data_IF_408559513699
#
_entry.id   IF_408559513699
#
_cell.length_a   1.000
_cell.length_b   1.000
_cell.length_c   1.000
_cell.angle_alpha   90.00
_cell.angle_beta   90.00
_cell.angle_gamma   90.00
#
_symmetry.space_group_name_H-M   'P 1'
#
loop_
_entity.id
_entity.type
_entity.pdbx_description
1 polymer ?
#
# COMPACT_ATOMS: atom_id res chain seq x y z
N UNK A 1 2.46 71.93 21.48
CA UNK A 1 2.90 70.71 21.33
C UNK A 1 2.91 69.55 21.87
N UNK A 2 2.39 68.31 21.61
CA UNK A 2 3.14 67.16 21.92
C UNK A 2 1.65 67.02 23.13
N UNK A 3 0.51 66.21 22.90
CA UNK A 3 -0.22 65.04 23.67
C UNK A 3 -1.24 64.42 22.62
N UNK A 4 -0.57 63.98 21.51
CA UNK A 4 -1.63 62.82 20.59
C UNK A 4 -0.47 61.68 20.50
N UNK A 5 -0.36 60.43 21.81
CA UNK A 5 0.46 59.19 21.45
C UNK A 5 -0.08 58.08 22.83
N UNK A 6 -0.84 58.30 23.33
CA UNK A 6 -1.03 57.38 24.78
C UNK A 6 -1.99 56.23 24.43
N UNK A 7 -3.18 56.56 23.69
CA UNK A 7 -4.38 55.75 23.11
C UNK A 7 -3.79 54.70 22.30
N UNK A 8 -2.69 54.37 21.42
CA UNK A 8 -2.88 53.26 20.35
C UNK A 8 -2.21 52.21 20.93
N UNK A 9 -1.45 52.49 22.46
CA UNK A 9 -0.36 51.54 23.06
C UNK A 9 -1.05 49.93 23.72
N UNK A 10 -2.49 50.46 23.65
CA UNK A 10 -3.01 49.55 25.08
C UNK A 10 -3.42 49.01 23.76
N UNK A 11 -3.52 48.32 22.37
CA UNK A 11 -4.58 47.79 21.84
C UNK A 11 -3.80 46.67 20.82
N UNK A 12 -2.42 47.62 20.72
CA UNK A 12 -1.51 46.45 20.52
C UNK A 12 -0.80 45.42 21.34
N UNK A 13 -0.56 45.58 22.08
CA UNK A 13 -0.05 44.52 23.50
C UNK A 13 -0.92 43.63 23.18
N UNK A 14 -2.57 43.39 22.96
CA UNK A 14 -3.62 42.78 23.04
C UNK A 14 -3.54 41.75 22.30
N UNK A 15 -3.27 42.01 20.60
CA UNK A 15 -3.29 41.98 19.70
C UNK A 15 -1.98 40.38 19.49
N UNK A 16 -1.23 41.14 20.10
CA UNK A 16 0.06 40.28 20.16
C UNK A 16 -0.15 38.66 21.06
N UNK A 17 -0.76 39.16 22.11
CA UNK A 17 -1.42 38.13 23.42
C UNK A 17 -2.30 37.15 22.41
N UNK A 18 -3.38 37.65 21.27
CA UNK A 18 -4.46 36.56 20.92
C UNK A 18 -3.35 35.68 19.81
N UNK A 19 -2.61 36.50 19.02
CA UNK A 19 -1.73 35.74 17.98
C UNK A 19 -0.84 34.91 19.05
N UNK A 20 0.03 34.82 20.06
CA UNK A 20 0.70 34.00 20.66
C UNK A 20 -0.66 32.56 20.92
N UNK A 21 -1.24 32.70 21.64
CA UNK A 21 -2.73 31.77 21.87
C UNK A 21 -2.68 30.78 20.95
N UNK A 22 -2.94 31.48 19.46
CA UNK A 22 -3.64 31.02 17.88
C UNK A 22 -2.62 30.22 17.98
N UNK A 23 -1.20 30.53 17.98
CA UNK A 23 -0.15 29.91 17.11
C UNK A 23 0.15 28.47 17.96
N UNK A 24 0.00 28.83 19.84
CA UNK A 24 0.20 27.84 20.01
C UNK A 24 -0.85 26.45 20.26
N UNK A 25 -1.95 27.35 19.90
CA UNK A 25 -3.08 25.83 19.85
C UNK A 25 -2.46 25.12 18.25
N UNK A 26 -2.15 25.63 17.91
CA UNK A 26 -1.57 24.75 16.01
C UNK A 26 -0.71 23.61 15.72
N UNK A 27 0.04 23.18 17.21
CA UNK A 27 1.25 22.23 16.93
C UNK A 27 0.61 20.67 17.76
N UNK A 28 -0.09 20.58 17.50
CA UNK A 28 -0.31 18.79 17.85
C UNK A 28 -1.25 18.13 16.81
N UNK A 29 -0.58 18.32 15.52
CA UNK A 29 -0.83 17.58 14.45
C UNK A 29 -0.44 15.58 15.03
N UNK A 30 -1.33 14.67 15.33
CA UNK A 30 -0.45 13.40 15.57
C UNK A 30 0.04 13.25 13.90
N UNK A 31 1.09 13.05 13.93
CA UNK A 31 1.82 11.81 13.02
C UNK A 31 0.76 10.64 12.65
N UNK A 32 -0.24 10.30 12.24
CA UNK A 32 -0.63 9.38 11.60
C UNK A 32 0.44 8.21 11.12
N UNK A 33 1.43 7.75 12.04
CA UNK A 33 2.52 6.65 11.74
C UNK A 33 1.83 5.50 11.24
N UNK A 34 1.77 4.70 10.27
CA UNK A 34 0.97 3.89 9.53
C UNK A 34 2.17 2.29 10.24
N UNK A 35 2.06 1.89 11.60
CA UNK A 35 2.58 0.58 12.56
C UNK A 35 2.06 -0.18 11.60
N UNK A 36 3.41 -0.58 10.87
CA UNK A 36 3.83 -1.86 10.15
C UNK A 36 4.40 -3.04 11.57
N UNK A 37 3.60 -3.71 11.14
CA UNK A 37 4.40 -5.08 11.84
C UNK A 37 5.52 -5.96 11.41
N UNK A 38 6.05 -6.09 12.12
CA UNK A 38 7.46 -6.94 11.57
C UNK A 38 7.62 -8.20 12.90
N UNK A 39 7.69 -9.49 12.03
CA UNK A 39 8.32 -10.41 13.03
C UNK A 39 9.35 -11.23 11.90
N UNK A 40 10.09 -11.65 12.96
CA UNK A 40 11.70 -12.55 12.51
C UNK A 40 11.58 -13.95 13.10
N UNK A 41 11.64 -14.54 11.95
CA UNK A 41 11.69 -16.13 11.70
C UNK A 41 13.24 -16.72 11.26
N UNK A 42 13.83 -17.38 12.70
CA UNK A 42 15.19 -17.72 12.17
C UNK A 42 15.15 -19.38 11.96
N UNK A 43 15.96 -18.94 11.03
CA UNK A 43 16.61 -20.67 10.31
C UNK A 43 17.00 -21.65 11.73
N UNK A 44 17.24 -21.68 12.58
CA UNK A 44 17.02 -22.11 13.64
C UNK A 44 15.29 -22.64 14.28
N UNK A 45 14.45 -21.56 13.92
CA UNK A 45 12.95 -22.12 14.99
C UNK A 45 12.87 -22.53 13.37
N UNK A 46 12.66 -22.51 12.05
CA UNK A 46 12.62 -22.81 10.85
C UNK A 46 13.12 -24.63 10.82
N UNK A 47 14.33 -25.16 11.64
CA UNK A 47 14.88 -26.31 11.00
C UNK A 47 14.87 -27.01 12.05
N UNK A 48 14.71 -26.38 13.51
CA UNK A 48 14.30 -27.17 14.86
C UNK A 48 13.28 -28.81 14.41
N UNK A 49 12.25 -28.52 13.51
CA UNK A 49 11.15 -29.38 13.88
C UNK A 49 10.84 -29.74 12.79
N UNK A 50 10.09 -31.06 12.79
CA UNK A 50 9.42 -31.42 11.29
C UNK A 50 8.22 -30.22 11.53
N UNK A 51 8.41 -30.02 9.95
CA UNK A 51 7.31 -29.26 9.12
C UNK A 51 6.18 -30.14 8.90
N UNK A 52 4.98 -29.64 9.98
CA UNK A 52 3.95 -30.47 9.84
C UNK A 52 3.05 -28.83 10.42
N UNK A 53 1.85 -28.81 9.75
CA UNK A 53 0.81 -27.50 9.77
C UNK A 53 0.81 -27.51 11.34
N UNK A 54 0.94 -28.51 12.16
CA UNK A 54 0.52 -27.72 13.86
C UNK A 54 1.75 -27.30 14.42
N UNK A 55 3.23 -27.44 13.93
CA UNK A 55 4.27 -27.07 14.53
C UNK A 55 4.15 -25.62 14.00
N UNK A 56 3.95 -25.23 12.29
CA UNK A 56 3.76 -24.25 11.92
C UNK A 56 3.45 -23.14 12.23
N UNK A 57 2.16 -23.62 12.55
CA UNK A 57 1.46 -22.50 13.89
C UNK A 57 1.50 -22.29 15.01
N UNK A 58 2.60 -22.71 15.64
CA UNK A 58 3.13 -22.39 17.13
C UNK A 58 3.89 -21.54 17.08
N UNK A 59 4.27 -21.37 15.73
CA UNK A 59 5.48 -20.67 15.44
C UNK A 59 5.17 -19.43 15.42
N UNK A 60 5.61 -18.52 16.67
CA UNK A 60 5.19 -17.19 17.07
C UNK A 60 5.72 -15.87 16.13
N UNK A 61 6.45 -16.28 15.26
CA UNK A 61 6.44 -14.97 13.86
C UNK A 61 5.51 -15.12 13.08
N UNK A 62 4.94 -16.83 12.85
CA UNK A 62 3.57 -16.93 11.59
C UNK A 62 2.73 -16.80 12.17
N UNK A 63 2.30 -17.09 13.48
CA UNK A 63 0.97 -17.01 14.22
C UNK A 63 0.65 -15.53 13.91
N UNK A 64 1.38 -14.80 14.80
CA UNK A 64 1.47 -13.03 14.81
C UNK A 64 1.44 -12.49 13.19
N UNK A 65 2.16 -13.10 12.33
CA UNK A 65 1.88 -12.51 10.74
C UNK A 65 0.49 -12.97 10.36
N UNK A 66 -0.10 -14.29 10.66
CA UNK A 66 -1.07 -14.32 10.17
C UNK A 66 -2.44 -14.16 10.62
N UNK A 67 -2.75 -13.51 11.88
CA UNK A 67 -3.45 -12.85 12.88
C UNK A 67 -3.66 -11.43 12.40
N UNK A 68 -2.27 -10.96 12.27
CA UNK A 68 -1.95 -9.69 11.66
C UNK A 68 -2.59 -9.12 10.20
N UNK A 69 -2.27 -10.11 9.28
CA UNK A 69 -3.03 -10.57 8.10
C UNK A 69 -4.64 -10.37 8.53
N UNK A 70 -5.09 -11.42 9.09
CA UNK A 70 -6.82 -11.40 9.26
C UNK A 70 -7.30 -10.71 10.08
N UNK A 71 -6.57 -9.71 10.81
CA UNK A 71 -7.02 -8.43 11.40
C UNK A 71 -7.37 -7.20 9.74
N UNK A 72 -6.61 -7.09 8.87
CA UNK A 72 -6.62 -6.44 7.57
C UNK A 72 -6.58 -7.38 6.28
N UNK A 73 -7.37 -7.96 6.18
CA UNK A 73 -7.48 -8.65 5.16
C UNK A 73 -7.15 -8.27 3.68
N UNK A 74 -6.64 -6.95 3.34
CA UNK A 74 -6.52 -5.81 2.28
C UNK A 74 -5.21 -5.71 2.37
N UNK A 75 -4.34 -5.84 3.36
CA UNK A 75 -2.60 -5.70 3.16
C UNK A 75 -2.03 -6.80 2.75
N UNK A 76 -1.30 -6.85 2.25
CA UNK A 76 0.03 -6.93 1.45
C UNK A 76 0.91 -7.77 2.82
N UNK A 77 1.16 -8.42 2.70
CA UNK A 77 2.31 -9.26 3.49
C UNK A 77 3.94 -9.72 2.34
N UNK A 78 4.58 -8.85 2.94
CA UNK A 78 6.17 -8.77 2.50
C UNK A 78 6.80 -9.98 3.58
N UNK A 79 7.56 -10.86 2.26
CA UNK A 79 8.40 -12.01 2.89
C UNK A 79 9.57 -11.52 2.71
N UNK A 80 10.70 -10.78 3.38
CA UNK A 80 11.80 -10.80 2.46
C UNK A 80 13.13 -11.82 3.49
N UNK A 81 13.53 -11.99 2.20
CA UNK A 81 14.56 -13.09 2.75
C UNK A 81 15.94 -13.00 1.84
N UNK A 82 17.00 -13.39 2.42
CA UNK A 82 18.81 -13.29 1.64
C UNK A 82 18.80 -13.86 0.19
N UNK A 83 19.03 -12.83 -0.79
CA UNK A 83 19.63 -13.08 -2.08
C UNK A 83 20.80 -14.38 -2.51
N UNK A 84 20.10 -15.44 -1.28
CA UNK A 84 20.89 -16.51 -1.79
C UNK A 84 20.06 -17.61 -2.15
N UNK A 85 20.51 -19.05 -2.42
CA UNK A 85 19.62 -20.29 -3.08
C UNK A 85 19.06 -20.36 -1.82
N UNK A 86 19.40 -21.04 -0.82
CA UNK A 86 18.77 -21.19 0.48
C UNK A 86 17.50 -20.08 1.11
N UNK A 87 18.12 -19.09 1.07
CA UNK A 87 17.44 -18.03 1.20
C UNK A 87 15.61 -18.21 0.11
N UNK A 88 15.85 -18.11 -0.78
CA UNK A 88 14.98 -18.46 -2.02
C UNK A 88 14.00 -19.79 -1.34
N UNK A 89 15.15 -20.93 -1.09
CA UNK A 89 13.96 -22.19 -1.02
C UNK A 89 13.42 -22.06 0.52
N UNK A 90 13.61 -21.66 1.00
CA UNK A 90 12.88 -21.60 2.07
C UNK A 90 12.05 -20.46 2.65
N UNK A 91 11.96 -19.59 1.95
CA UNK A 91 10.81 -18.26 1.97
C UNK A 91 9.99 -19.07 0.58
N UNK A 92 9.92 -19.65 -0.30
CA UNK A 92 9.58 -20.52 -0.43
C UNK A 92 8.34 -21.28 -0.35
N UNK A 93 9.30 -22.34 0.90
CA UNK A 93 8.07 -23.34 1.76
C UNK A 93 7.43 -22.29 2.44
N UNK A 94 7.85 -21.22 3.23
CA UNK A 94 6.99 -20.43 3.82
C UNK A 94 6.14 -20.25 3.48
N UNK A 95 6.44 -19.66 2.28
CA UNK A 95 5.10 -18.92 1.46
C UNK A 95 3.62 -19.76 1.31
N UNK A 96 4.19 -21.54 1.06
CA UNK A 96 3.74 -22.54 0.54
C UNK A 96 2.33 -22.74 1.72
N UNK A 97 3.15 -22.48 3.27
CA UNK A 97 2.59 -22.87 4.31
C UNK A 97 1.90 -21.51 4.70
N UNK A 98 2.39 -20.51 4.37
CA UNK A 98 1.32 -19.09 4.58
C UNK A 98 0.10 -19.35 3.84
N UNK A 99 0.32 -19.96 2.63
CA UNK A 99 -1.20 -20.33 1.85
C UNK A 99 -1.81 -20.96 2.24
N UNK A 100 -1.32 -22.45 2.56
CA UNK A 100 -1.82 -23.64 3.51
C UNK A 100 -2.57 -22.97 4.64
N UNK A 101 -2.40 -22.28 5.29
CA UNK A 101 -2.57 -21.34 6.41
C UNK A 101 -3.95 -20.04 5.99
N UNK A 102 -4.41 -19.99 4.70
CA UNK A 102 -5.48 -19.38 4.51
C UNK A 102 -4.98 -18.03 3.91
N UNK A 103 -4.20 -17.99 3.91
CA UNK A 103 -3.16 -16.19 2.63
C UNK A 103 -3.34 -16.68 1.26
N UNK A 104 -3.77 -15.99 0.70
CA UNK A 104 -4.17 -16.38 -0.87
C UNK A 104 -2.39 -15.59 -1.35
N UNK A 105 -2.19 -16.07 -1.83
CA UNK A 105 -0.72 -16.08 -2.69
C UNK A 105 -0.33 -14.93 -3.31
N UNK A 106 -1.00 -13.73 -3.81
CA UNK A 106 -1.10 -12.53 -4.67
C UNK A 106 -1.29 -11.48 -3.16
N UNK A 107 -1.40 -11.82 -2.13
CA UNK A 107 -1.30 -10.88 -0.94
C UNK A 107 0.01 -11.21 -0.24
N UNK A 108 0.76 -11.98 -0.61
CA UNK A 108 2.47 -11.99 -0.63
C UNK A 108 3.35 -11.62 -1.40
N UNK A 109 4.15 -10.95 -1.36
CA UNK A 109 5.28 -10.19 -1.88
C UNK A 109 6.62 -10.81 -1.50
N UNK A 110 7.08 -11.53 -2.20
CA UNK A 110 8.25 -11.99 -2.19
C UNK A 110 9.57 -10.91 -2.15
N UNK A 111 10.37 -11.04 -1.69
CA UNK A 111 11.87 -9.80 -1.50
C UNK A 111 12.81 -10.31 -1.32
N UNK A 112 13.70 -10.16 -2.29
CA UNK A 112 15.54 -10.23 -1.87
C UNK A 112 16.10 -9.48 -1.71
N UNK A 113 15.67 -9.00 -0.52
CA UNK A 113 16.37 -7.76 0.34
C UNK A 113 17.26 -7.90 1.62
N UNK A 114 17.24 -9.43 2.49
CA UNK A 114 17.93 -9.36 3.42
C UNK A 114 19.12 -9.52 3.30
N UNK A 115 20.36 -9.25 3.93
CA UNK A 115 21.36 -8.85 4.11
C UNK A 115 21.88 -10.47 4.87
N UNK A 116 21.41 -10.82 5.70
CA UNK A 116 21.54 -12.25 6.99
C UNK A 116 20.51 -13.28 6.27
N UNK A 117 21.23 -14.53 6.25
CA UNK A 117 20.48 -16.16 5.77
C UNK A 117 20.24 -16.56 6.61
N UNK A 118 20.28 -16.22 7.72
CA UNK A 118 19.45 -16.91 9.15
C UNK A 118 18.38 -16.45 9.22
N UNK A 119 17.79 -15.75 8.95
CA UNK A 119 16.22 -15.07 9.04
C UNK A 119 15.62 -14.70 8.01
N UNK A 120 14.41 -15.03 7.64
CA UNK A 120 12.93 -14.10 7.12
C UNK A 120 12.65 -13.01 8.09
N UNK A 121 12.36 -12.31 7.23
CA UNK A 121 11.30 -11.08 7.56
C UNK A 121 10.04 -11.35 7.50
N UNK A 122 8.47 -11.14 8.15
CA UNK A 122 7.05 -10.81 7.90
C UNK A 122 6.72 -9.89 8.15
N UNK A 123 6.18 -9.26 7.08
CA UNK A 123 5.93 -8.08 7.38
C UNK A 123 4.70 -7.41 6.75
N UNK A 124 3.66 -7.03 7.73
CA UNK A 124 2.13 -6.74 7.33
C UNK A 124 2.05 -5.42 6.80
N UNK A 125 2.05 -5.03 5.79
CA UNK A 125 1.69 -3.66 5.18
C UNK A 125 0.73 -3.40 5.66
N UNK A 126 0.75 -1.89 6.19
CA UNK A 126 -0.71 -1.45 6.48
C UNK A 126 -1.04 -0.61 4.82
N UNK A 127 -2.22 -0.88 4.34
CA UNK A 127 -2.40 -0.18 2.92
C UNK A 127 -2.53 0.97 3.60
N UNK A 128 -1.96 2.12 3.38
CA UNK A 128 -2.26 3.54 3.98
C UNK A 128 -3.39 3.50 2.31
N UNK A 129 -4.27 3.64 3.00
CA UNK A 129 -5.56 4.60 1.96
C UNK A 129 -5.04 6.17 1.76
N UNK A 130 -4.19 6.24 0.69
CA UNK A 130 -4.50 7.18 -0.04
C UNK A 130 -5.62 7.76 -0.17
N UNK A 131 -6.09 9.03 0.59
CA UNK A 131 -7.59 9.76 0.25
C UNK A 131 -7.51 9.50 -1.38
N UNK A 132 -8.80 8.98 -1.51
CA UNK A 132 -9.09 9.05 -3.48
C UNK A 132 -8.67 10.54 -3.46
N UNK A 133 -8.00 10.69 -4.71
CA UNK A 133 -7.84 12.00 -4.80
C UNK A 133 -9.26 12.36 -5.09
N UNK A 134 -9.92 13.70 -4.75
CA UNK A 134 -11.28 13.44 -5.45
C UNK A 134 -11.31 14.17 -6.83
N UNK A 135 -10.13 14.59 -7.06
CA UNK A 135 -10.13 15.62 -8.11
C UNK A 135 -9.81 14.87 -9.68
N UNK A 136 -9.49 13.56 -9.99
CA UNK A 136 -9.87 12.93 -10.93
C UNK A 136 -11.08 12.39 -11.75
N UNK A 137 -12.07 13.02 -11.60
CA UNK A 137 -13.15 13.07 -12.32
C UNK A 137 -12.59 13.68 -13.93
N UNK A 138 -12.83 12.34 -15.08
CA UNK A 138 -12.19 13.05 -16.11
C UNK A 138 -13.66 13.68 -16.63
N UNK A 139 -13.61 15.02 -16.79
CA UNK A 139 -14.92 15.74 -17.39
C UNK A 139 -14.45 15.03 -18.46
N UNK A 140 -16.01 14.44 -18.88
CA UNK A 140 -15.73 13.86 -20.41
C UNK A 140 -16.46 15.40 -21.12
N UNK A 141 -15.66 15.87 -21.64
CA UNK A 141 -15.75 16.99 -23.01
C UNK A 141 -17.42 16.03 -23.71
N UNK A 142 -18.34 16.03 -23.41
CA UNK A 142 -18.87 16.07 -24.59
C UNK A 142 -18.89 17.05 -26.11
N UNK A 143 -17.95 17.22 -26.75
CA UNK A 143 -18.32 17.15 -28.06
C UNK A 143 -18.86 16.72 -29.21
N UNK A 144 -20.13 17.00 -28.83
CA UNK A 144 -21.00 16.26 -30.22
C UNK A 144 -20.13 17.49 -31.27
N UNK A 145 -19.78 16.73 -32.59
CA UNK A 145 -19.52 17.08 -34.22
C UNK A 145 -20.17 16.04 -34.52
N UNK A 146 -20.64 16.20 -35.11
CA UNK A 146 -21.65 15.67 -36.03
C UNK A 146 -20.69 15.69 -37.47
N UNK A 147 -21.02 14.59 -38.48
CA UNK A 147 -20.98 14.43 -39.41
C UNK A 147 -20.75 12.72 -40.57
N UNK A 148 -22.11 12.88 -41.10
CA UNK A 148 -22.30 11.01 -41.38
C UNK A 148 -21.45 11.35 -42.55
N UNK A 149 -21.65 10.42 -43.86
CA UNK A 149 -21.63 8.71 -43.71
C UNK A 149 -20.67 8.55 -44.67
N UNK A 150 -19.63 7.36 -44.60
CA UNK A 150 -19.07 6.78 -45.91
C UNK A 150 -18.45 5.55 -45.72
N UNK A 151 -19.25 4.49 -45.66
CA UNK A 151 -18.93 3.15 -46.19
C UNK A 151 -20.27 2.13 -46.58
N UNK A 152 -20.60 3.14 -48.13
CA UNK A 152 -20.86 2.14 -48.66
C UNK A 152 -20.57 1.61 -50.10
N UNK A 153 -19.04 1.92 -49.88
CA UNK A 153 -18.18 1.66 -51.25
C UNK A 153 -17.50 0.25 -50.99
N UNK A 154 -17.48 -0.59 -49.23
CA UNK A 154 -16.58 -1.72 -49.46
C UNK A 154 -17.52 -2.82 -50.06
N UNK A 155 -18.83 -2.99 -49.75
CA UNK A 155 -19.62 -3.92 -50.52
C UNK A 155 -19.76 -4.24 -51.76
N UNK A 156 -19.07 -3.53 -52.53
CA UNK A 156 -19.28 -3.81 -54.26
C UNK A 156 -17.96 -4.32 -54.68
N UNK A 157 -17.11 -4.57 -53.75
CA UNK A 157 -15.48 -5.47 -53.62
C UNK A 157 -16.04 -6.85 -53.86
N UNK A 158 -17.02 -7.29 -52.47
CA UNK A 158 -17.03 -8.57 -52.13
C UNK A 158 -18.03 -9.71 -53.05
N UNK A 159 -18.68 -8.93 -54.22
CA UNK A 159 -19.16 -10.04 -55.49
C UNK A 159 -18.70 -9.90 -56.58
N UNK A 160 -17.68 -9.74 -56.81
CA UNK A 160 -16.42 -9.94 -57.71
C UNK A 160 -15.88 -11.34 -57.94
N UNK A 161 -15.91 -11.95 -56.69
CA UNK A 161 -15.25 -13.57 -56.79
C UNK A 161 -16.13 -14.28 -56.78
N UNK A 162 -17.24 -14.66 -56.99
CA UNK A 162 -18.38 -15.84 -57.02
C UNK A 162 -18.17 -15.64 -59.15
N UNK A 163 -17.56 -15.83 -59.85
CA UNK A 163 -17.40 -15.78 -61.17
C UNK A 163 -15.71 -16.55 -61.33
N UNK A 164 -15.92 -18.21 -61.64
CA UNK A 164 -15.88 -19.32 -62.28
C UNK A 164 -15.74 -20.55 -62.11
N UNK A 165 -15.34 -20.91 -63.11
CA UNK A 165 -16.16 -21.84 -63.95
C UNK A 165 -16.72 -23.24 -63.61
#
# INVERSE_FOLDING_TARGET
MQSRNKADKKNRTKQWIALLIIFSFCSVFPAAHATQSQFELTIEQWWAKPRDGVTIVEMAAVANAVAAAQRNPDSPIALSYADSEEGLLWSQELRAWLVALGLTSERIEMQANLLRDDIIMLTVQQLSVDEPTVDAVPRIQSTQKASAPQQEEDMKEMNAERGLP
#
